data_IF_670802209838
#
_entry.id   IF_670802209838
#
_cell.length_a   1.000
_cell.length_b   1.000
_cell.length_c   1.000
_cell.angle_alpha   90.00
_cell.angle_beta   90.00
_cell.angle_gamma   90.00
#
_symmetry.space_group_name_H-M   'P 1'
#
loop_
_entity.id
_entity.type
_entity.pdbx_description
1 polymer ?
#
# COMPACT_ATOMS: atom_id res chain seq x y z
N UNK A 1 -5.26 8.75 21.30
CA UNK A 1 -5.47 7.58 20.89
C UNK A 1 -4.76 7.09 19.72
N UNK A 2 -4.25 5.51 19.55
CA UNK A 2 -3.69 5.12 18.54
C UNK A 2 -3.88 4.52 17.68
N UNK A 3 -3.99 4.75 16.72
CA UNK A 3 -3.76 4.57 15.19
C UNK A 3 -3.14 2.92 14.59
N UNK A 4 -3.53 1.68 13.59
CA UNK A 4 -2.58 0.95 14.08
C UNK A 4 -3.38 0.41 12.29
N UNK A 5 -1.82 0.42 11.30
CA UNK A 5 -2.67 0.24 9.99
C UNK A 5 -1.73 -1.47 9.44
N UNK A 6 -2.59 -1.96 9.15
CA UNK A 6 -1.78 -3.82 8.60
C UNK A 6 -1.76 -3.67 7.17
N UNK A 7 -0.52 -3.55 7.42
CA UNK A 7 0.10 -3.80 5.84
C UNK A 7 0.17 -5.36 5.43
N UNK A 8 -1.01 -5.76 5.32
CA UNK A 8 -0.63 -7.34 5.14
C UNK A 8 0.18 -7.55 3.66
N UNK A 9 -0.39 -8.14 3.05
CA UNK A 9 0.08 -9.33 1.87
C UNK A 9 1.07 -8.27 0.58
N UNK A 10 1.93 -8.95 -0.35
CA UNK A 10 2.27 -8.40 -1.00
C UNK A 10 1.54 -7.58 -2.23
N UNK A 11 0.59 -8.50 -2.16
CA UNK A 11 -0.18 -8.14 -3.81
C UNK A 11 0.26 -8.43 -4.83
N UNK A 12 0.19 -10.04 -4.80
CA UNK A 12 0.72 -11.06 -5.68
C UNK A 12 -0.35 -11.09 -7.48
N UNK A 13 -1.65 -10.29 -6.78
CA UNK A 13 -2.48 -10.21 -7.82
C UNK A 13 -1.92 -8.80 -8.85
N UNK A 14 -1.23 -8.26 -9.08
CA UNK A 14 -0.78 -6.93 -9.51
C UNK A 14 0.85 -7.53 -9.97
N UNK A 15 1.35 -8.71 -9.67
CA UNK A 15 2.28 -8.54 -10.50
C UNK A 15 2.68 -8.42 -11.69
N UNK A 16 3.65 -7.91 -12.37
CA UNK A 16 4.46 -8.12 -12.00
C UNK A 16 5.21 -6.24 -11.13
N UNK A 17 4.50 -5.39 -10.90
CA UNK A 17 4.06 -4.10 -10.19
C UNK A 17 4.53 -4.37 -8.63
N UNK A 18 3.37 -5.31 -8.29
CA UNK A 18 4.31 -5.61 -7.02
C UNK A 18 4.91 -6.54 -6.33
N UNK A 19 5.63 -6.36 -5.68
CA UNK A 19 6.92 -7.65 -5.73
C UNK A 19 7.56 -7.23 -4.31
N UNK A 20 7.98 -8.48 -3.52
CA UNK A 20 8.68 -8.50 -2.02
C UNK A 20 9.04 -7.30 -2.05
N UNK A 21 9.70 -6.71 -1.85
CA UNK A 21 11.12 -5.05 -1.25
C UNK A 21 9.53 -4.26 -1.79
N UNK A 22 9.05 -3.83 -2.22
CA UNK A 22 7.85 -3.14 -3.17
C UNK A 22 6.26 -3.43 -2.81
N UNK A 23 6.01 -3.95 -2.05
CA UNK A 23 4.19 -4.01 -1.93
C UNK A 23 3.18 -3.05 -2.40
N UNK A 24 1.99 -3.72 -2.35
CA UNK A 24 0.91 -2.96 -3.38
C UNK A 24 0.84 -1.55 -2.72
N UNK A 25 0.82 -1.37 -1.02
CA UNK A 25 0.44 -0.56 -0.35
C UNK A 25 1.50 0.94 -0.48
N UNK A 26 2.32 0.61 -1.06
CA UNK A 26 3.54 1.70 -1.44
C UNK A 26 3.74 2.32 -2.52
N UNK A 27 2.74 2.23 -3.56
CA UNK A 27 2.55 2.28 -5.42
C UNK A 27 0.69 3.07 -4.83
N UNK A 28 1.47 4.51 -6.14
CA UNK A 28 0.42 5.58 -5.94
C UNK A 28 -0.84 5.20 -6.98
N UNK A 29 -1.66 4.26 -6.82
CA UNK A 29 -2.36 3.47 -8.10
C UNK A 29 -3.84 3.91 -8.23
N UNK A 30 -4.10 5.38 -7.20
CA UNK A 30 -5.79 5.92 -7.53
C UNK A 30 -5.15 7.57 -7.67
N UNK A 31 -4.64 7.78 -6.52
CA UNK A 31 -4.47 9.03 -6.56
C UNK A 31 -3.00 10.06 -6.11
N UNK A 32 -2.22 9.71 -7.28
CA UNK A 32 -0.99 9.86 -7.20
C UNK A 32 -0.13 9.89 -6.12
N UNK A 33 -1.19 9.42 -4.57
CA UNK A 33 -0.40 9.04 -3.25
C UNK A 33 -0.34 7.60 -3.03
N UNK A 34 0.40 7.28 -2.81
CA UNK A 34 0.77 5.43 -1.75
C UNK A 34 -0.83 5.30 -1.03
N UNK A 35 -0.98 3.83 -1.80
CA UNK A 35 -2.50 3.65 -0.65
C UNK A 35 -2.53 3.05 0.63
N UNK A 36 -0.65 3.59 1.27
CA UNK A 36 -0.43 3.76 2.68
C UNK A 36 -0.87 5.46 3.20
N UNK A 37 -0.41 5.90 2.39
CA UNK A 37 -0.26 7.36 2.87
C UNK A 37 -1.95 7.97 2.74
N UNK A 38 -2.76 7.20 1.56
CA UNK A 38 -4.27 7.68 1.74
C UNK A 38 -5.19 7.13 2.96
N UNK A 39 -4.40 5.88 3.25
CA UNK A 39 -4.77 5.22 4.26
C UNK A 39 -4.55 6.12 5.90
N UNK A 40 -3.34 6.57 5.93
CA UNK A 40 -2.34 7.53 7.09
C UNK A 40 -3.14 8.81 7.46
N UNK A 41 -3.19 9.35 6.20
CA UNK A 41 -4.06 10.85 6.26
C UNK A 41 -5.94 10.87 6.82
N UNK A 42 -6.07 9.98 6.83
CA UNK A 42 -7.70 9.44 7.48
C UNK A 42 -7.58 9.52 8.89
#
# INVERSE_FOLDING_TARGET
MKNLILCGVIGSRLWPLSRTLMPKQFYPLITGKSLFEDTALV
#
